data_IF_275061346668
#
_entry.id   IF_275061346668
#
_cell.length_a   1.000
_cell.length_b   1.000
_cell.length_c   1.000
_cell.angle_alpha   90.00
_cell.angle_beta   90.00
_cell.angle_gamma   90.00
#
_symmetry.space_group_name_H-M   'P 1'
#
loop_
_entity.id
_entity.type
_entity.pdbx_description
1 polymer ?
#
# COMPACT_ATOMS: atom_id res chain seq x y z
N UNK A 1 11.11 51.07 -34.02
CA UNK A 1 11.96 50.29 -35.12
C UNK A 1 12.68 49.32 -34.64
N UNK A 2 12.24 48.03 -35.65
CA UNK A 2 13.23 46.87 -35.80
C UNK A 2 13.50 45.57 -34.41
N UNK A 3 12.50 45.04 -34.29
CA UNK A 3 12.36 43.46 -34.24
C UNK A 3 13.05 42.84 -35.21
N UNK A 4 14.39 42.27 -35.92
CA UNK A 4 15.13 41.35 -36.53
C UNK A 4 15.35 40.28 -35.73
N UNK A 5 15.08 38.77 -35.28
CA UNK A 5 14.88 38.01 -36.64
C UNK A 5 13.64 36.80 -35.96
N UNK A 6 13.14 36.39 -36.93
CA UNK A 6 13.01 35.63 -37.89
C UNK A 6 13.98 34.65 -38.51
N UNK A 7 13.78 33.44 -37.48
CA UNK A 7 14.42 32.21 -38.08
C UNK A 7 13.12 30.57 -37.78
N UNK A 8 12.17 30.86 -38.99
CA UNK A 8 11.40 29.66 -38.64
C UNK A 8 12.02 28.29 -39.69
N UNK A 9 12.14 27.25 -38.86
CA UNK A 9 12.37 25.90 -40.34
C UNK A 9 12.59 24.77 -38.69
N UNK A 10 11.36 23.79 -38.48
CA UNK A 10 10.92 22.79 -39.26
C UNK A 10 12.21 21.36 -38.63
N UNK A 11 11.60 20.98 -37.92
CA UNK A 11 12.00 19.27 -38.04
C UNK A 11 10.66 18.48 -37.29
N UNK A 12 9.96 18.03 -37.46
CA UNK A 12 9.22 16.77 -37.53
C UNK A 12 9.11 16.53 -36.09
N UNK A 13 7.91 16.39 -35.74
CA UNK A 13 6.44 15.18 -35.26
C UNK A 13 7.77 13.82 -35.80
N UNK A 14 7.91 13.72 -34.49
CA UNK A 14 8.24 11.94 -33.94
C UNK A 14 7.22 11.56 -32.93
N UNK A 15 6.06 10.62 -33.77
CA UNK A 15 5.03 9.88 -33.09
C UNK A 15 5.85 8.80 -32.37
N UNK A 16 5.91 9.08 -30.88
CA UNK A 16 5.42 7.74 -30.25
C UNK A 16 4.26 7.09 -29.83
N UNK A 17 3.89 6.37 -30.77
CA UNK A 17 2.47 5.89 -30.67
C UNK A 17 3.36 4.78 -29.80
N UNK A 18 3.64 4.76 -28.37
CA UNK A 18 3.34 3.39 -27.93
C UNK A 18 1.94 3.05 -27.19
N UNK A 19 1.14 2.56 -28.27
CA UNK A 19 -0.11 1.88 -28.07
C UNK A 19 0.76 0.44 -26.86
N UNK A 20 0.74 0.66 -26.05
CA UNK A 20 0.80 -0.14 -24.96
C UNK A 20 -0.87 -0.41 -24.26
N UNK A 21 -1.23 -1.93 -24.01
CA UNK A 21 -2.15 -1.91 -24.18
C UNK A 21 -3.15 -2.00 -22.93
N UNK A 22 -4.38 -1.92 -23.28
CA UNK A 22 -5.42 -2.16 -21.91
C UNK A 22 -4.58 -3.00 -20.81
N UNK A 23 -4.74 -1.94 -19.16
CA UNK A 23 -4.70 -2.13 -18.17
C UNK A 23 -5.56 -2.73 -17.56
N UNK A 24 -5.56 -3.67 -18.18
CA UNK A 24 -7.10 -5.00 -17.25
C UNK A 24 -6.60 -4.32 -15.75
N UNK A 25 -7.11 -3.42 -14.99
CA UNK A 25 -7.09 -3.66 -13.46
C UNK A 25 -7.07 -5.06 -12.62
N UNK A 26 -6.36 -5.93 -12.98
CA UNK A 26 -5.73 -6.90 -12.24
C UNK A 26 -6.82 -7.14 -10.78
N UNK A 27 -7.90 -7.92 -11.12
CA UNK A 27 -8.51 -8.32 -10.12
C UNK A 27 -7.39 -8.89 -9.01
N UNK A 28 -7.50 -7.83 -7.82
CA UNK A 28 -6.30 -8.35 -6.78
C UNK A 28 -6.47 -9.37 -6.25
N UNK A 29 -5.55 -10.76 -6.53
CA UNK A 29 -6.44 -12.13 -5.48
C UNK A 29 -6.30 -11.97 -4.45
N UNK A 30 -7.86 -11.79 -4.32
CA UNK A 30 -8.46 -11.55 -2.81
C UNK A 30 -7.67 -13.03 -1.59
N UNK A 31 -6.73 -12.23 -0.96
CA UNK A 31 -5.49 -13.33 -0.07
C UNK A 31 -7.21 -14.09 0.10
N UNK A 32 -6.76 -15.43 -0.16
CA UNK A 32 -6.93 -16.57 0.19
C UNK A 32 -6.84 -16.92 1.81
N UNK A 33 -8.49 -15.66 2.61
CA UNK A 33 -8.37 -16.41 3.83
C UNK A 33 -10.07 -16.38 4.19
N UNK A 34 -10.12 -17.05 3.37
CA UNK A 34 -11.98 -17.85 3.90
C UNK A 34 -11.99 -18.64 5.26
N UNK A 35 -10.82 -19.22 5.66
CA UNK A 35 -11.07 -19.88 6.31
C UNK A 35 -11.05 -19.39 7.86
N UNK A 36 -10.25 -18.10 8.35
CA UNK A 36 -10.21 -17.62 9.95
C UNK A 36 -11.19 -16.74 10.27
N UNK A 37 -12.28 -16.60 9.30
CA UNK A 37 -13.60 -15.66 9.86
C UNK A 37 -14.81 -16.16 10.67
N UNK A 38 -14.51 -17.46 10.78
CA UNK A 38 -15.32 -17.99 11.60
C UNK A 38 -15.90 -18.23 12.90
N UNK A 39 -15.71 -16.60 13.63
CA UNK A 39 -16.17 -16.24 14.72
C UNK A 39 -16.28 -14.56 14.69
N UNK A 40 -16.25 -14.42 13.68
CA UNK A 40 -16.37 -12.60 13.33
C UNK A 40 -18.23 -12.29 12.51
N UNK A 41 -18.64 -10.93 13.44
CA UNK A 41 -19.81 -10.67 12.92
C UNK A 41 -19.42 -10.22 11.34
N UNK A 42 -19.93 -9.76 9.85
CA UNK A 42 -19.56 -9.68 8.75
C UNK A 42 -19.41 -8.34 9.30
N UNK A 43 -19.98 -7.59 9.52
CA UNK A 43 -19.73 -6.03 10.04
C UNK A 43 -18.64 -5.68 10.63
N UNK A 44 -17.74 -6.69 11.75
CA UNK A 44 -16.78 -6.83 12.45
C UNK A 44 -15.61 -6.99 11.24
N UNK A 45 -15.74 -8.11 10.16
CA UNK A 45 -14.80 -8.65 9.16
C UNK A 45 -14.44 -7.55 8.31
N UNK A 46 -15.30 -6.64 7.84
CA UNK A 46 -15.27 -5.75 7.15
C UNK A 46 -15.00 -4.30 7.67
N UNK A 47 -14.72 -3.96 9.17
CA UNK A 47 -14.23 -3.08 9.34
C UNK A 47 -12.82 -3.45 9.76
N UNK A 48 -12.34 -4.67 9.98
CA UNK A 48 -10.86 -5.38 10.47
C UNK A 48 -10.31 -5.44 8.64
N UNK A 49 -11.07 -5.18 7.79
CA UNK A 49 -10.14 -5.42 6.89
C UNK A 49 -10.12 -3.90 5.85
N UNK A 50 -11.10 -3.26 6.28
CA UNK A 50 -10.96 -1.64 6.03
C UNK A 50 -9.37 -1.16 6.83
N UNK A 51 -9.69 -1.17 8.45
CA UNK A 51 -8.63 -1.20 9.22
C UNK A 51 -6.85 -1.36 8.57
N UNK A 52 -6.91 -2.75 8.07
CA UNK A 52 -5.76 -3.42 7.64
C UNK A 52 -5.54 -2.94 6.35
N UNK A 53 -6.09 -2.13 5.75
CA UNK A 53 -5.69 -1.83 4.22
C UNK A 53 -5.24 -0.08 4.95
N UNK A 54 -5.97 0.20 5.68
CA UNK A 54 -4.99 1.57 6.65
C UNK A 54 -3.86 1.35 6.54
N UNK A 55 -3.60 0.14 7.49
CA UNK A 55 -1.74 0.15 8.20
C UNK A 55 -1.14 -0.55 7.37
N UNK A 56 -1.90 -0.76 6.17
CA UNK A 56 -0.43 -1.23 5.03
C UNK A 56 -0.29 -0.23 4.16
N UNK A 57 -1.32 0.88 4.29
CA UNK A 57 -1.16 2.55 3.84
C UNK A 57 -0.01 3.14 4.09
N UNK A 58 -0.41 3.02 5.85
CA UNK A 58 0.44 4.03 6.41
C UNK A 58 2.09 3.28 6.70
N UNK A 59 2.32 1.64 6.45
CA UNK A 59 3.79 1.06 6.65
C UNK A 59 4.02 1.50 4.92
N UNK A 60 3.09 1.30 4.08
CA UNK A 60 3.75 1.83 2.69
C UNK A 60 4.36 3.25 2.56
N UNK A 61 3.67 4.18 3.20
CA UNK A 61 4.44 5.52 3.31
C UNK A 61 5.27 5.63 4.51
N UNK A 62 5.55 4.49 4.68
CA UNK A 62 6.73 4.62 6.46
C UNK A 62 6.51 5.12 7.63
N UNK A 63 5.06 5.56 7.82
CA UNK A 63 4.35 5.88 8.96
C UNK A 63 4.38 4.79 9.59
N UNK A 64 5.17 4.34 10.60
CA UNK A 64 5.22 2.95 10.84
C UNK A 64 4.17 3.26 12.74
N UNK A 65 4.10 4.40 13.18
CA UNK A 65 3.09 4.84 14.26
C UNK A 65 2.46 4.57 14.02
N UNK A 66 1.30 5.34 13.06
CA UNK A 66 -0.18 5.03 12.67
C UNK A 66 -0.01 3.34 11.86
N UNK A 67 0.69 2.88 11.48
CA UNK A 67 0.87 1.36 10.78
C UNK A 67 0.62 0.54 12.52
N UNK A 68 1.33 0.46 12.98
CA UNK A 68 1.19 -0.29 14.89
C UNK A 68 -0.07 0.28 15.29
N UNK A 69 -0.71 1.78 15.57
CA UNK A 69 -1.54 2.09 15.47
C UNK A 69 -2.62 1.29 14.97
N UNK A 70 -3.13 0.98 14.01
CA UNK A 70 -4.26 0.30 13.38
C UNK A 70 -3.72 -1.23 13.48
N UNK A 71 -3.04 -1.60 13.78
CA UNK A 71 -2.73 -2.57 14.11
C UNK A 71 -3.15 -3.34 15.73
N UNK A 72 -3.12 -1.96 16.50
CA UNK A 72 -3.54 -2.37 17.80
C UNK A 72 -5.55 -2.38 17.62
N UNK A 73 -5.80 -1.59 16.74
CA UNK A 73 -7.20 -1.55 16.68
C UNK A 73 -7.81 -2.83 16.18
N UNK A 74 -6.95 -3.41 15.22
CA UNK A 74 -7.27 -4.88 14.87
C UNK A 74 -7.44 -5.76 16.13
N UNK A 75 -6.45 -5.56 17.01
CA UNK A 75 -6.55 -5.92 17.95
C UNK A 75 -7.45 -6.23 19.05
N UNK A 76 -8.03 -4.92 18.98
CA UNK A 76 -9.37 -4.71 19.92
C UNK A 76 -10.52 -5.69 19.55
N UNK A 77 -10.52 -6.08 18.11
CA UNK A 77 -11.99 -6.38 17.56
C UNK A 77 -11.37 -7.91 17.51
N UNK A 78 -10.54 -8.36 17.17
CA UNK A 78 -10.32 -9.68 16.88
C UNK A 78 -8.53 -10.25 17.41
N UNK A 79 -8.95 -10.78 18.48
CA UNK A 79 -7.43 -11.14 18.95
C UNK A 79 -6.65 -11.74 17.66
N UNK A 80 -7.24 -12.59 16.74
CA UNK A 80 -6.66 -13.55 15.92
C UNK A 80 -6.73 -13.11 14.93
N UNK A 81 -6.80 -12.43 13.83
CA UNK A 81 -6.06 -11.57 12.35
C UNK A 81 -4.99 -12.06 12.35
N UNK A 82 -4.30 -12.89 11.27
CA UNK A 82 -3.31 -13.64 10.87
C UNK A 82 -2.53 -12.42 10.00
N UNK A 83 -3.31 -11.61 8.72
CA UNK A 83 -2.90 -10.47 8.18
C UNK A 83 -2.26 -9.53 8.94
N UNK A 84 -3.00 -8.86 9.77
CA UNK A 84 -2.11 -8.04 10.72
C UNK A 84 -0.81 -8.64 11.46
N UNK A 85 -1.25 -9.65 12.12
CA UNK A 85 0.34 -10.46 12.85
C UNK A 85 1.11 -10.42 11.75
N UNK A 86 1.25 -11.04 10.41
CA UNK A 86 2.25 -11.12 9.31
C UNK A 86 2.41 -9.44 9.05
N UNK A 87 2.04 -8.90 9.34
CA UNK A 87 2.13 -7.16 9.01
C UNK A 87 2.81 -6.35 10.22
N UNK A 88 2.67 -6.95 11.32
CA UNK A 88 3.55 -6.81 12.71
C UNK A 88 4.97 -7.14 12.46
N UNK A 89 4.94 -8.62 12.33
CA UNK A 89 6.47 -9.09 12.48
C UNK A 89 7.24 -8.59 11.00
N UNK A 90 6.53 -8.34 9.67
CA UNK A 90 7.37 -7.53 8.77
C UNK A 90 7.99 -6.42 9.20
N UNK A 91 7.15 -5.10 10.12
CA UNK A 91 7.87 -4.07 10.49
C UNK A 91 8.58 -4.61 11.51
N UNK A 92 8.57 -5.27 12.50
CA UNK A 92 9.68 -5.71 13.67
C UNK A 92 10.79 -6.04 12.74
N UNK A 93 10.89 -7.06 11.83
CA UNK A 93 11.73 -7.26 10.77
C UNK A 93 12.78 -6.38 10.35
N UNK A 94 12.29 -5.15 9.80
CA UNK A 94 12.81 -4.11 9.22
C UNK A 94 13.23 -3.23 10.12
N UNK A 95 12.85 -3.20 11.37
CA UNK A 95 13.25 -1.75 12.60
C UNK A 95 13.43 -2.91 13.85
N UNK A 96 13.30 -3.72 13.72
CA UNK A 96 13.80 -4.59 15.65
C UNK A 96 15.33 -5.09 14.89
N UNK A 97 15.94 -5.15 13.71
CA UNK A 97 16.95 -5.57 13.53
C UNK A 97 17.67 -4.61 13.13
N UNK A 98 17.12 -3.44 13.89
CA UNK A 98 18.12 -2.18 13.44
C UNK A 98 19.16 -2.24 14.93
N UNK A 99 20.14 -1.35 14.91
CA UNK A 99 21.24 -2.62 16.26
C UNK A 99 20.33 -1.31 16.94
N UNK A 100 20.42 -2.96 18.39
CA UNK A 100 19.97 -2.63 19.81
C UNK A 100 20.20 -1.62 20.42
N UNK A 101 19.74 -0.11 20.64
CA UNK A 101 20.91 0.46 21.50
C UNK A 101 21.58 -0.52 22.77
N UNK A 102 22.95 -0.48 22.66
CA UNK A 102 23.36 -1.48 23.59
C UNK A 102 23.05 -1.73 25.21
N UNK A 103 22.88 -2.27 26.20
CA UNK A 103 22.77 -2.51 27.41
C UNK A 103 24.51 -2.74 27.63
#
# INVERSE_FOLDING_TARGET
>A
MNHKYLFPAMAASLFCACVLPGRKVQTRPAPAVKEEAAMLSPADAQKIEGIYYKAVGAYSNNDLSAALEYLNEISAISVFYRPAEELREKIRRVYGDGPAPGR
#
